data_IF_562697648282
#
_entry.id   IF_562697648282
#
_cell.length_a   1.000
_cell.length_b   1.000
_cell.length_c   1.000
_cell.angle_alpha   90.00
_cell.angle_beta   90.00
_cell.angle_gamma   90.00
#
_symmetry.space_group_name_H-M   'P 1'
#
loop_
_entity.id
_entity.type
_entity.pdbx_description
1 polymer ?
#
# COMPACT_ATOMS: atom_id res chain seq x y z
N UNK A 1 -0.76 64.61 -33.31
CA UNK A 1 0.70 64.68 -33.03
C UNK A 1 0.58 64.02 -31.34
N UNK A 2 -0.47 63.29 -30.81
CA UNK A 2 -0.38 61.76 -30.99
C UNK A 2 0.54 60.79 -30.90
N UNK A 3 0.89 60.39 -29.52
CA UNK A 3 1.43 59.46 -28.70
C UNK A 3 0.89 59.70 -27.06
N UNK A 4 -0.13 58.56 -26.99
CA UNK A 4 -0.25 57.79 -25.78
C UNK A 4 0.23 57.17 -25.86
N UNK A 5 1.15 56.57 -24.63
CA UNK A 5 1.69 55.66 -24.19
C UNK A 5 0.86 54.74 -23.24
N UNK A 6 0.05 54.02 -24.10
CA UNK A 6 -1.05 52.91 -23.31
C UNK A 6 0.28 51.67 -22.73
N UNK A 7 1.07 51.79 -22.07
CA UNK A 7 2.10 50.67 -21.49
C UNK A 7 0.60 49.62 -20.77
N UNK A 8 0.12 48.76 -21.39
CA UNK A 8 -0.69 47.72 -20.77
C UNK A 8 0.47 46.55 -19.98
N UNK A 9 0.00 46.72 -18.46
CA UNK A 9 0.16 45.52 -17.77
C UNK A 9 -0.23 44.42 -18.14
N UNK A 10 0.48 43.65 -18.51
CA UNK A 10 0.34 42.10 -18.83
C UNK A 10 0.28 41.57 -17.53
N UNK A 11 -0.50 41.76 -16.73
CA UNK A 11 -0.65 40.90 -14.80
C UNK A 11 -0.57 39.19 -15.73
N UNK A 12 0.78 39.20 -15.29
CA UNK A 12 0.72 37.35 -15.56
C UNK A 12 -0.17 36.85 -14.95
N UNK A 13 -0.93 36.30 -15.71
CA UNK A 13 -2.23 35.55 -15.06
C UNK A 13 -1.57 34.09 -14.38
N UNK A 14 -1.20 34.52 -12.58
CA UNK A 14 -0.40 33.05 -12.46
C UNK A 14 -1.30 31.82 -12.13
N UNK A 15 -0.69 30.89 -12.85
CA UNK A 15 -1.14 29.73 -13.44
C UNK A 15 -1.88 29.16 -12.08
N UNK A 16 -3.25 29.19 -11.75
CA UNK A 16 -3.82 28.69 -10.54
C UNK A 16 -4.33 27.20 -10.58
N UNK A 17 -3.23 26.32 -10.66
CA UNK A 17 -3.25 25.02 -10.41
C UNK A 17 -4.79 24.97 -10.22
N UNK A 18 -5.84 23.69 -10.95
CA UNK A 18 -7.17 23.56 -10.29
C UNK A 18 -6.97 22.71 -9.21
N UNK A 19 -5.92 22.62 -8.17
CA UNK A 19 -5.65 21.93 -6.83
C UNK A 19 -5.84 22.85 -5.66
N UNK A 20 -7.42 22.85 -5.41
CA UNK A 20 -8.11 23.04 -4.00
C UNK A 20 -9.50 23.26 -4.42
N UNK A 21 -9.91 22.51 -3.05
CA UNK A 21 -9.62 22.09 -1.87
C UNK A 21 -10.21 20.79 -1.75
N UNK A 22 -8.97 19.74 -2.38
CA UNK A 22 -9.35 18.45 -1.74
C UNK A 22 -8.48 17.61 -1.42
N UNK A 23 -7.89 16.73 -0.47
CA UNK A 23 -7.06 16.28 0.23
C UNK A 23 -6.12 15.06 -0.55
N UNK A 24 -6.04 15.09 -1.88
CA UNK A 24 -5.26 14.74 -2.61
C UNK A 24 -3.69 15.27 -2.74
N UNK A 25 -2.90 14.54 -2.37
CA UNK A 25 -1.22 15.05 -2.53
C UNK A 25 -1.09 14.57 -4.20
N UNK A 26 -1.71 13.60 -4.96
CA UNK A 26 -1.71 13.36 -6.34
C UNK A 26 -1.98 14.62 -6.95
N UNK A 27 -1.03 14.83 -8.12
CA UNK A 27 -1.05 16.15 -9.17
C UNK A 27 -2.19 15.74 -9.98
N UNK A 28 -3.12 16.02 -10.16
CA UNK A 28 -4.53 16.29 -10.93
C UNK A 28 -4.06 16.81 -12.00
N UNK A 29 -3.54 17.89 -12.07
CA UNK A 29 -3.50 19.06 -13.60
C UNK A 29 -1.90 17.98 -14.13
N UNK A 30 -1.15 17.55 -13.81
CA UNK A 30 -0.04 16.24 -14.51
C UNK A 30 -0.50 15.46 -14.91
N UNK A 31 -1.50 14.66 -14.11
CA UNK A 31 -2.20 13.25 -14.92
C UNK A 31 -3.43 13.86 -16.12
N UNK A 32 -4.01 14.94 -16.09
CA UNK A 32 -4.21 15.73 -17.29
C UNK A 32 -3.23 16.16 -18.53
N UNK A 33 -1.96 16.45 -18.51
CA UNK A 33 -1.45 17.01 -19.09
C UNK A 33 -0.81 15.48 -20.01
N UNK A 34 -0.70 14.55 -19.12
CA UNK A 34 0.14 13.01 -19.17
C UNK A 34 -0.81 12.15 -20.30
N UNK A 35 -2.38 12.50 -19.71
CA UNK A 35 -3.30 11.52 -20.56
C UNK A 35 -3.37 11.86 -22.00
N UNK A 36 -3.39 13.85 -21.87
CA UNK A 36 -3.62 14.70 -23.20
C UNK A 36 -2.70 13.92 -24.04
N UNK A 37 -1.00 14.13 -23.63
CA UNK A 37 0.24 13.80 -24.26
C UNK A 37 0.62 12.52 -24.93
N UNK A 38 0.29 11.20 -23.83
CA UNK A 38 0.40 10.06 -23.98
C UNK A 38 -0.42 9.33 -24.83
N UNK A 39 -1.85 9.60 -24.61
CA UNK A 39 -3.00 8.96 -24.96
C UNK A 39 -3.75 9.84 -26.32
N UNK A 40 -3.50 10.69 -26.66
CA UNK A 40 -3.85 11.67 -27.24
C UNK A 40 -5.29 12.05 -27.41
N UNK A 41 -6.09 11.87 -25.85
CA UNK A 41 -7.24 12.66 -25.35
C UNK A 41 -7.91 13.31 -25.71
N UNK A 42 -8.71 13.94 -26.73
CA UNK A 42 -8.97 15.09 -26.60
C UNK A 42 -10.17 15.93 -25.68
N UNK A 43 -10.64 14.84 -25.22
CA UNK A 43 -11.78 15.45 -23.88
C UNK A 43 -11.78 14.61 -22.90
N UNK A 44 -11.63 15.22 -21.66
CA UNK A 44 -11.66 14.20 -20.42
C UNK A 44 -12.49 15.54 -19.59
N UNK A 45 -13.23 14.36 -18.86
CA UNK A 45 -14.08 15.25 -17.44
C UNK A 45 -13.22 15.52 -16.59
N UNK A 46 -13.59 16.69 -15.71
CA UNK A 46 -12.99 16.77 -14.46
C UNK A 46 -12.47 16.14 -13.37
N UNK A 47 -14.02 15.63 -13.01
CA UNK A 47 -14.41 14.65 -12.35
C UNK A 47 -13.63 13.06 -11.97
N UNK A 48 -13.31 12.02 -13.86
CA UNK A 48 -12.68 11.77 -14.01
C UNK A 48 -11.22 11.26 -13.88
N UNK A 49 -10.76 12.79 -13.84
CA UNK A 49 -9.61 12.95 -13.61
C UNK A 49 -9.20 12.98 -12.30
N UNK A 50 -9.99 13.62 -10.86
CA UNK A 50 -10.01 13.81 -9.81
C UNK A 50 -10.14 11.97 -9.30
N UNK A 51 -11.24 11.11 -9.56
CA UNK A 51 -11.17 10.05 -9.84
C UNK A 51 -9.99 9.34 -9.73
N UNK A 52 -9.14 8.81 -11.04
CA UNK A 52 -8.37 8.46 -11.57
C UNK A 52 -7.05 8.73 -10.45
N UNK A 53 -6.75 9.87 -9.99
CA UNK A 53 -5.77 10.96 -8.94
C UNK A 53 -5.96 9.46 -7.55
N UNK A 54 -7.52 10.05 -7.11
CA UNK A 54 -7.56 9.39 -6.00
C UNK A 54 -7.21 7.65 -5.62
N UNK A 55 -7.76 7.17 -6.77
CA UNK A 55 -7.78 5.50 -7.19
C UNK A 55 -6.20 5.38 -6.79
N UNK A 56 -5.51 6.45 -7.82
CA UNK A 56 -3.70 5.85 -7.79
C UNK A 56 -3.18 6.43 -6.59
N UNK A 57 -3.35 7.46 -5.66
CA UNK A 57 -3.09 8.28 -4.47
C UNK A 57 -3.47 7.08 -3.36
N UNK A 58 -4.81 6.22 -3.07
CA UNK A 58 -5.09 5.09 -2.32
C UNK A 58 -4.62 4.10 -2.63
N UNK A 59 -4.07 3.31 -3.64
CA UNK A 59 -3.19 2.46 -3.86
C UNK A 59 -1.92 2.77 -3.55
N UNK A 60 -1.02 3.78 -3.73
CA UNK A 60 0.37 4.18 -3.52
C UNK A 60 0.11 4.43 -1.65
N UNK A 61 -1.01 5.03 -1.11
CA UNK A 61 -0.82 5.20 0.16
C UNK A 61 -0.61 3.32 0.83
N UNK A 62 -1.62 2.67 0.22
CA UNK A 62 -1.48 1.28 0.90
C UNK A 62 -0.73 0.47 0.65
N UNK A 63 0.04 0.62 -0.55
CA UNK A 63 1.61 -0.20 -0.59
C UNK A 63 2.75 0.27 0.20
N UNK A 64 2.78 1.85 0.21
CA UNK A 64 3.71 2.39 1.41
C UNK A 64 3.36 2.18 2.91
N UNK A 65 1.64 1.70 3.22
CA UNK A 65 1.38 1.90 4.49
C UNK A 65 1.72 0.09 4.68
N UNK A 66 1.68 -0.91 4.02
CA UNK A 66 2.34 -2.42 4.02
C UNK A 66 3.89 -2.67 4.12
N UNK A 67 4.63 -1.69 2.75
CA UNK A 67 6.05 -1.39 3.24
C UNK A 67 6.39 -0.87 4.40
N UNK A 68 5.54 0.14 4.98
CA UNK A 68 6.28 0.87 6.19
C UNK A 68 5.56 -0.36 7.36
N UNK A 69 4.82 -1.29 7.09
CA UNK A 69 4.96 -2.09 8.53
C UNK A 69 5.70 -3.05 8.25
N UNK A 70 6.00 -3.39 7.41
CA UNK A 70 7.36 -4.50 7.20
C UNK A 70 9.16 -3.47 7.74
N UNK A 71 9.04 -2.51 6.84
CA UNK A 71 10.14 -1.91 7.91
C UNK A 71 10.11 -1.18 9.08
N UNK A 72 9.46 -1.30 9.67
CA UNK A 72 9.36 -1.23 11.09
C UNK A 72 10.10 -2.82 11.48
N UNK A 73 10.42 -3.79 11.12
CA UNK A 73 11.13 -4.79 11.66
C UNK A 73 12.19 -4.73 11.42
N UNK A 74 13.40 -3.51 10.20
CA UNK A 74 14.03 -3.24 9.79
C UNK A 74 15.29 -2.93 11.03
N UNK A 75 16.25 -3.12 11.08
CA UNK A 75 16.83 -1.92 12.21
C UNK A 75 17.20 -0.50 11.56
N UNK A 76 17.40 -0.08 9.85
CA UNK A 76 17.56 0.89 9.32
C UNK A 76 16.24 1.90 9.25
N UNK A 77 14.94 0.93 9.99
CA UNK A 77 13.87 1.76 9.92
C UNK A 77 13.02 2.57 8.34
N UNK A 78 14.25 2.67 6.86
CA UNK A 78 13.61 3.02 5.89
C UNK A 78 13.13 2.15 5.26
N UNK A 79 12.39 2.83 4.17
CA UNK A 79 11.51 2.05 3.26
C UNK A 79 12.79 1.01 2.02
N UNK A 80 13.24 0.09 2.60
CA UNK A 80 14.10 -0.28 1.24
C UNK A 80 13.07 -0.95 0.23
N UNK A 81 13.82 -1.66 -1.04
CA UNK A 81 12.88 -2.36 -2.04
C UNK A 81 13.05 -3.74 -1.53
N UNK A 82 13.53 -4.47 -0.56
CA UNK A 82 13.13 -5.70 0.19
C UNK A 82 11.76 -5.40 0.77
N UNK A 83 11.20 -3.90 1.44
CA UNK A 83 9.60 -3.82 1.97
C UNK A 83 9.06 -3.48 1.46
N UNK A 84 9.06 -3.29 -0.25
CA UNK A 84 8.10 -3.00 -1.20
C UNK A 84 7.38 -4.14 -1.36
N UNK A 85 8.51 -5.42 -1.83
CA UNK A 85 8.32 -6.84 -2.02
C UNK A 85 7.88 -7.24 -1.36
N UNK A 86 7.93 -7.11 -0.20
CA UNK A 86 7.39 -8.37 1.23
C UNK A 86 5.85 -7.25 0.99
N UNK A 87 5.46 -5.95 1.04
CA UNK A 87 4.19 -5.99 0.69
C UNK A 87 3.52 -6.48 -0.39
N UNK A 88 4.17 -6.22 -1.36
CA UNK A 88 3.40 -7.12 -2.78
C UNK A 88 2.87 -8.32 -2.40
N UNK A 89 4.05 -8.91 -1.89
CA UNK A 89 3.60 -10.64 -1.76
C UNK A 89 3.02 -11.56 -0.30
N UNK A 90 2.61 -9.68 0.38
CA UNK A 90 1.51 -10.14 1.55
C UNK A 90 -0.52 -9.68 0.68
N UNK A 91 -0.30 -9.38 -0.18
CA UNK A 91 -1.98 -9.16 -0.87
C UNK A 91 -1.69 -9.81 -2.19
N UNK A 92 -2.96 -11.12 -2.12
CA UNK A 92 -3.04 -11.79 -3.70
C UNK A 92 -3.24 -10.57 -4.42
N UNK A 93 -4.10 -9.62 -4.35
CA UNK A 93 -4.35 -8.30 -5.99
C UNK A 93 -2.89 -7.93 -5.99
N UNK A 94 -2.87 -7.21 -5.04
CA UNK A 94 -1.14 -6.64 -5.27
C UNK A 94 -0.06 -7.27 -6.06
N UNK A 95 -0.11 -8.51 -5.66
CA UNK A 95 0.50 -9.54 -6.47
C UNK A 95 0.15 -9.61 -7.61
N UNK A 96 -1.11 -9.43 -7.87
CA UNK A 96 -1.65 -10.38 -9.39
C UNK A 96 -1.56 -8.70 -10.11
N UNK A 97 -1.68 -7.42 -8.87
CA UNK A 97 -1.44 -6.38 -10.33
C UNK A 97 0.02 -5.68 -10.60
N UNK A 98 1.09 -6.30 -9.77
CA UNK A 98 2.35 -5.78 -9.77
C UNK A 98 3.43 -7.13 -10.36
N UNK A 99 2.93 -7.81 -10.50
CA UNK A 99 4.13 -9.10 -10.84
C UNK A 99 3.69 -9.91 -12.38
N UNK A 100 2.22 -9.74 -12.64
CA UNK A 100 1.88 -10.54 -13.73
C UNK A 100 2.37 -11.98 -13.45
N UNK A 101 2.42 -12.37 -14.59
CA UNK A 101 3.08 -14.09 -14.39
C UNK A 101 4.40 -14.09 -13.52
N UNK A 102 5.26 -13.19 -14.27
CA UNK A 102 6.72 -13.39 -14.10
C UNK A 102 7.66 -12.64 -13.71
N UNK A 103 7.04 -11.17 -13.12
CA UNK A 103 7.83 -10.32 -12.48
C UNK A 103 8.82 -10.61 -11.26
N UNK A 104 10.12 -11.20 -11.81
CA UNK A 104 11.35 -11.35 -10.33
C UNK A 104 11.51 -9.86 -9.60
N UNK A 105 11.21 -8.74 -8.30
CA UNK A 105 11.27 -8.00 -7.81
C UNK A 105 12.95 -7.99 -7.36
N UNK A 106 13.81 -7.39 -7.92
CA UNK A 106 15.10 -6.65 -7.54
C UNK A 106 15.05 -6.87 -6.14
N UNK A 107 14.33 -7.25 -5.08
CA UNK A 107 14.70 -7.55 -3.52
C UNK A 107 15.05 -9.00 -3.06
N UNK A 108 14.83 -9.92 -3.81
CA UNK A 108 15.03 -11.05 -3.76
C UNK A 108 13.77 -11.71 -3.91
N UNK A 109 13.57 -13.37 -2.55
CA UNK A 109 12.40 -13.89 -2.25
C UNK A 109 12.14 -13.78 -1.35
N UNK A 110 10.50 -14.39 -1.18
CA UNK A 110 9.69 -14.87 0.33
C UNK A 110 10.90 -15.70 0.93
N UNK A 111 11.53 -16.07 2.59
CA UNK A 111 12.02 -16.82 2.95
C UNK A 111 10.46 -17.44 2.95
N UNK A 112 10.78 -19.00 2.21
CA UNK A 112 10.22 -20.02 2.28
C UNK A 112 10.51 -21.60 2.52
N UNK A 113 10.59 -22.13 4.05
CA UNK A 113 11.19 -23.67 3.57
C UNK A 113 10.16 -24.62 3.42
N UNK A 114 10.44 -25.61 2.24
CA UNK A 114 9.67 -26.57 1.93
C UNK A 114 9.74 -27.38 3.15
N UNK A 115 8.46 -28.08 3.55
CA UNK A 115 8.19 -28.85 5.03
C UNK A 115 9.73 -30.39 4.49
N UNK A 116 9.54 -30.72 3.31
CA UNK A 116 10.81 -31.52 3.02
C UNK A 116 12.09 -31.52 3.28
N UNK A 117 12.44 -29.93 3.37
CA UNK A 117 13.83 -29.35 3.51
C UNK A 117 13.57 -29.41 5.25
N UNK A 118 12.65 -28.79 5.80
CA UNK A 118 13.43 -28.90 7.68
C UNK A 118 13.37 -30.16 8.06
N UNK A 119 14.97 -30.54 8.48
CA UNK A 119 14.77 -31.43 9.23
C UNK A 119 14.54 -31.61 10.61
N UNK A 120 13.51 -32.52 10.41
CA UNK A 120 12.45 -32.73 11.72
C UNK A 120 13.47 -32.86 13.29
N UNK A 121 13.51 -31.49 13.94
CA UNK A 121 13.90 -31.53 15.41
C UNK A 121 12.96 -31.32 15.85
N UNK A 122 12.47 -32.53 16.83
CA UNK A 122 10.98 -32.11 17.59
C UNK A 122 11.06 -31.15 18.86
N UNK A 123 12.16 -30.33 18.92
CA UNK A 123 12.66 -29.45 20.25
C UNK A 123 12.00 -28.22 19.88
N UNK A 124 11.39 -27.89 18.87
CA UNK A 124 10.54 -26.50 18.70
C UNK A 124 9.23 -26.48 17.90
N UNK A 125 8.27 -27.13 18.66
CA UNK A 125 6.43 -26.36 18.53
C UNK A 125 6.39 -24.86 19.08
N UNK A 126 5.65 -24.19 18.58
CA UNK A 126 5.36 -22.99 19.11
C UNK A 126 3.97 -23.35 19.92
N UNK A 127 4.18 -23.13 21.37
CA UNK A 127 2.77 -23.08 22.08
C UNK A 127 1.81 -22.43 21.48
N UNK A 128 0.56 -22.74 20.53
CA UNK A 128 -0.54 -22.21 20.49
C UNK A 128 -1.30 -21.68 22.01
N UNK A 129 -1.78 -20.60 21.89
CA UNK A 129 -2.18 -20.12 23.66
C UNK A 129 -3.53 -20.93 24.00
N UNK A 130 -2.75 -22.00 25.26
CA UNK A 130 -3.67 -22.04 26.07
C UNK A 130 -5.37 -21.62 26.32
N UNK A 131 -6.53 -21.78 26.00
CA UNK A 131 -7.49 -21.38 26.94
C UNK A 131 -7.53 -21.77 27.93
N UNK A 132 -7.54 -21.03 29.40
CA UNK A 132 -7.80 -22.15 30.32
C UNK A 132 -8.97 -22.38 30.48
N UNK A 133 -9.39 -23.25 30.76
CA UNK A 133 -10.98 -24.10 31.46
C UNK A 133 -10.74 -24.11 32.50
N UNK A 134 -11.90 -23.21 32.99
CA UNK A 134 -12.52 -22.78 34.19
C UNK A 134 -12.97 -23.87 34.96
N UNK A 135 -12.00 -24.60 35.77
CA UNK A 135 -12.98 -25.83 36.47
C UNK A 135 -13.95 -25.29 37.54
N UNK A 136 -14.55 -26.05 37.46
CA UNK A 136 -15.92 -25.92 38.30
C UNK A 136 -16.21 -27.33 38.83
N UNK A 137 -16.02 -28.21 40.22
CA UNK A 137 -16.55 -28.82 41.12
C UNK A 137 -17.27 -28.43 42.10
N UNK A 138 -17.72 -29.15 42.97
CA UNK A 138 -17.63 -30.25 43.24
C UNK A 138 -19.07 -31.27 43.81
N UNK A 139 -18.88 -32.27 44.20
CA UNK A 139 -20.11 -32.89 44.76
C UNK A 139 -20.56 -34.29 44.37
N UNK A 140 -20.36 -35.42 44.85
CA UNK A 140 -20.79 -36.49 44.40
C UNK A 140 -21.16 -37.88 45.08
N UNK A 141 -20.51 -38.21 46.35
CA UNK A 141 -20.57 -39.24 47.29
C UNK A 141 -19.77 -40.59 47.03
N UNK A 142 -19.73 -41.44 48.48
CA UNK A 142 -19.04 -42.29 48.72
C UNK A 142 -19.62 -44.26 48.10
N UNK A 143 -19.23 -45.02 47.68
CA UNK A 143 -19.36 -46.37 47.65
C UNK A 143 -18.23 -46.93 47.47
N UNK A 144 -17.23 -48.39 47.56
CA UNK A 144 -17.68 -49.15 48.83
C UNK A 144 -16.69 -49.39 49.54
N UNK A 145 -16.00 -49.74 50.27
CA UNK A 145 -16.67 -50.86 51.41
C UNK A 145 -16.04 -51.97 51.04
N UNK A 146 -14.74 -52.49 51.35
CA UNK A 146 -13.95 -53.30 52.42
C UNK A 146 -12.72 -52.92 52.74
#
# INVERSE_FOLDING_TARGET
MSRQDTASETSQAQATSRASPQQLHFPVDQLERMLRQKLRIKRIKGEALVYLAAVTQYLTAQILAWAGKAARGSPDGVIALRHLQLAALQSKDLRKLLLGSETVFPGGVLPGTRALLLRANPAVLPEQGSQPATGSGPGGRASQET
#
